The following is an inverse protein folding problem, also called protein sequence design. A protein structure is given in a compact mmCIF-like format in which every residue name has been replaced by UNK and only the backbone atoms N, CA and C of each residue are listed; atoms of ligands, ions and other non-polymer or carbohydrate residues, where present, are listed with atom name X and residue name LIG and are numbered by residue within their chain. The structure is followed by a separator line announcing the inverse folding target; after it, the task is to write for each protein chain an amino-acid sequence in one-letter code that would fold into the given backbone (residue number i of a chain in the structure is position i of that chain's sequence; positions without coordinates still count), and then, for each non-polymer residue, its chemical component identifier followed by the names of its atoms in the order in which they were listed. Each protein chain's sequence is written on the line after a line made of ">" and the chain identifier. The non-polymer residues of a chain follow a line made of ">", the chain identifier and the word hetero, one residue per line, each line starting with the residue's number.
data_IF_765445531567
#
_entry.id   IF_765445531567
#
_cell.length_a   1.000
_cell.length_b   1.000
_cell.length_c   1.000
_cell.angle_alpha   90.00
_cell.angle_beta   90.00
_cell.angle_gamma   90.00
#
_symmetry.space_group_name_H-M   'P 1'
#
loop_
_entity.id
_entity.type
_entity.pdbx_description
1 polymer ?
#
# COMPACT_ATOMS: atom_id res chain seq x y z
N UNK A 1 32.97 24.46 -68.17
CA UNK A 1 31.95 23.25 -67.23
C UNK A 1 32.04 23.08 -66.18
N UNK A 2 31.08 23.69 -64.75
CA UNK A 2 31.59 23.70 -63.64
C UNK A 2 30.31 22.57 -62.88
N UNK A 3 30.90 21.43 -62.91
CA UNK A 3 29.79 20.69 -61.89
C UNK A 3 29.60 20.62 -60.85
N UNK A 4 28.08 21.22 -60.04
CA UNK A 4 27.80 21.97 -59.55
C UNK A 4 27.41 20.11 -58.40
N UNK A 5 28.18 20.36 -57.14
CA UNK A 5 27.68 19.06 -56.59
C UNK A 5 26.94 19.10 -55.31
N UNK A 6 25.59 18.64 -55.32
CA UNK A 6 24.73 19.35 -54.15
C UNK A 6 24.62 17.91 -53.42
N UNK A 7 25.29 18.68 -52.51
CA UNK A 7 25.89 17.63 -51.01
C UNK A 7 23.70 17.44 -50.44
N UNK A 8 23.40 16.47 -50.33
CA UNK A 8 22.44 16.32 -49.69
C UNK A 8 22.78 15.97 -48.29
N UNK A 9 22.33 17.07 -47.24
CA UNK A 9 22.63 17.11 -45.80
C UNK A 9 21.07 16.23 -45.68
N UNK A 10 21.64 14.65 -45.25
CA UNK A 10 20.03 14.20 -44.27
C UNK A 10 19.89 14.46 -43.25
N UNK A 11 19.64 15.45 -42.53
CA UNK A 11 19.40 15.76 -41.10
C UNK A 11 18.36 14.22 -40.50
N UNK A 12 18.93 13.20 -39.80
CA UNK A 12 18.15 11.73 -39.04
C UNK A 12 17.52 12.72 -37.84
N UNK A 13 16.44 13.28 -37.79
CA UNK A 13 15.56 13.89 -36.63
C UNK A 13 15.49 12.61 -35.85
N UNK A 14 16.59 12.54 -34.66
CA UNK A 14 15.65 11.68 -33.63
C UNK A 14 15.38 12.09 -32.67
N UNK A 15 13.93 11.32 -32.73
CA UNK A 15 12.81 11.45 -32.02
C UNK A 15 13.53 10.53 -31.26
N UNK A 16 13.48 11.01 -30.06
CA UNK A 16 13.89 10.20 -28.47
C UNK A 16 12.08 10.04 -27.65
N UNK A 17 11.74 9.11 -28.62
CA UNK A 17 10.04 8.76 -27.43
C UNK A 17 10.44 8.56 -26.17
N UNK A 18 10.41 9.89 -25.55
CA UNK A 18 10.17 9.91 -24.04
C UNK A 18 9.28 9.14 -23.63
N UNK A 19 9.28 7.55 -22.92
CA UNK A 19 7.87 6.94 -22.81
C UNK A 19 7.85 7.17 -21.59
N UNK A 20 7.16 8.22 -21.24
CA UNK A 20 6.30 8.48 -19.98
C UNK A 20 5.72 7.45 -19.34
N UNK A 21 6.48 6.48 -18.72
CA UNK A 21 5.73 5.36 -17.64
C UNK A 21 4.68 6.18 -17.24
N UNK A 22 3.37 6.05 -17.07
CA UNK A 22 2.20 6.49 -16.38
C UNK A 22 2.38 5.78 -15.19
N UNK A 23 2.69 6.18 -14.16
CA UNK A 23 2.57 5.12 -13.22
C UNK A 23 1.43 4.66 -12.71
N UNK A 24 1.52 3.45 -12.06
CA UNK A 24 0.83 2.00 -11.85
C UNK A 24 -0.59 2.91 -11.40
N UNK A 25 -1.57 2.39 -11.59
CA UNK A 25 -2.95 2.93 -11.04
C UNK A 25 -2.58 2.48 -9.43
N UNK A 26 -3.06 3.54 -7.95
CA UNK A 26 -3.04 2.98 -6.93
C UNK A 26 -4.22 1.22 -6.48
N UNK A 27 -4.91 1.21 -7.46
CA UNK A 27 -5.58 0.06 -7.13
C UNK A 27 -4.72 -1.17 -7.60
N UNK A 28 -3.97 -1.01 -8.41
CA UNK A 28 -2.80 -2.20 -9.19
C UNK A 28 -1.65 -2.10 -7.82
N UNK A 29 -1.14 -0.82 -7.48
CA UNK A 29 0.27 -0.45 -7.01
C UNK A 29 -0.07 -1.03 -5.42
N UNK A 30 -1.16 -1.15 -4.87
CA UNK A 30 -1.40 -1.51 -3.37
C UNK A 30 -1.54 -3.24 -3.35
N UNK A 31 -1.61 -3.80 -4.24
CA UNK A 31 -1.89 -5.10 -3.97
C UNK A 31 -0.26 -5.63 -4.26
N UNK A 32 0.00 -5.70 -2.33
CA UNK A 32 1.11 -6.54 -1.90
C UNK A 32 1.00 -6.70 -1.08
N UNK A 33 1.87 -7.37 -0.02
CA UNK A 33 1.75 -7.76 1.55
C UNK A 33 3.09 -6.32 1.98
N UNK A 34 1.98 -5.14 2.99
CA UNK A 34 3.00 -4.43 3.44
C UNK A 34 3.26 -4.28 5.22
N UNK A 35 4.53 -4.04 5.21
CA UNK A 35 4.75 -4.17 6.73
C UNK A 35 4.52 -2.46 7.12
N UNK A 36 4.08 -2.22 8.50
CA UNK A 36 4.11 -0.55 9.43
C UNK A 36 5.64 -0.50 9.71
N UNK A 37 6.05 1.29 9.31
CA UNK A 37 7.34 0.81 9.72
C UNK A 37 7.30 2.43 10.03
N UNK A 38 6.46 3.42 10.12
CA UNK A 38 6.37 4.90 10.59
C UNK A 38 4.68 4.85 10.83
N UNK A 39 4.56 5.35 12.12
CA UNK A 39 3.16 6.19 12.27
C UNK A 39 3.16 7.65 13.04
N UNK A 40 2.59 9.06 12.43
CA UNK A 40 2.61 9.84 12.91
C UNK A 40 2.25 9.99 14.57
N UNK A 41 3.46 10.70 15.09
CA UNK A 41 2.88 10.51 16.58
C UNK A 41 3.68 9.59 17.93
N UNK A 42 4.14 8.37 17.19
CA UNK A 42 4.22 7.26 17.81
C UNK A 42 5.74 7.05 17.36
N UNK A 43 6.53 6.57 18.52
CA UNK A 43 8.28 5.68 18.09
C UNK A 43 8.29 5.07 17.80
N UNK A 44 9.17 4.76 16.99
CA UNK A 44 9.45 3.90 15.92
C UNK A 44 9.26 2.44 17.03
N UNK A 45 9.91 2.42 17.90
CA UNK A 45 10.22 1.01 18.96
C UNK A 45 8.99 0.91 20.01
N UNK A 46 8.01 1.67 19.36
CA UNK A 46 6.39 1.59 20.10
C UNK A 46 5.55 1.49 19.15
N UNK A 47 5.96 1.11 17.82
CA UNK A 47 5.41 0.74 16.76
C UNK A 47 4.60 -0.03 17.06
N UNK A 48 3.32 -0.62 17.08
CA UNK A 48 2.80 -1.82 16.80
C UNK A 48 2.98 -2.86 15.47
N UNK A 49 3.52 -4.08 15.63
CA UNK A 49 3.71 -5.05 14.60
C UNK A 49 2.69 -4.82 13.23
N UNK A 50 2.67 -4.19 12.63
CA UNK A 50 1.09 -4.81 11.61
C UNK A 50 1.80 -5.30 10.13
N UNK A 51 1.59 -5.86 9.60
CA UNK A 51 1.33 -6.47 8.16
C UNK A 51 -0.25 -5.96 7.39
N UNK A 52 -0.53 -5.93 6.38
CA UNK A 52 -1.56 -5.84 5.51
C UNK A 52 -1.33 -6.22 4.31
N UNK A 53 -1.90 -7.53 3.74
CA UNK A 53 -2.03 -8.16 2.61
C UNK A 53 -3.44 -7.80 2.02
N UNK A 54 -3.20 -6.88 0.65
CA UNK A 54 -3.86 -6.37 -0.23
C UNK A 54 -4.32 -7.22 -1.59
N UNK A 55 -5.05 -7.95 -1.69
CA UNK A 55 -4.91 -8.95 -2.58
C UNK A 55 -5.59 -8.66 -3.91
N UNK A 56 -5.41 -8.68 -5.06
CA UNK A 56 -6.04 -8.23 -6.46
C UNK A 56 -7.80 -8.91 -6.81
N UNK A 57 -7.77 -9.56 -5.77
CA UNK A 57 -9.11 -9.44 -5.52
C UNK A 57 -10.06 -8.42 -4.54
N UNK A 58 -9.67 -7.55 -4.27
CA UNK A 58 -10.21 -6.77 -3.23
C UNK A 58 -10.56 -7.20 -2.15
N UNK A 59 -9.61 -8.37 -1.68
CA UNK A 59 -9.93 -8.97 0.01
C UNK A 59 -8.72 -8.49 0.72
N UNK A 60 -8.60 -8.17 2.00
CA UNK A 60 -7.44 -7.92 2.60
C UNK A 60 -7.60 -8.84 3.85
N UNK A 61 -6.17 -9.17 4.01
CA UNK A 61 -5.92 -9.79 5.33
C UNK A 61 -4.83 -8.84 6.17
N UNK A 62 -5.61 -8.33 7.38
CA UNK A 62 -4.68 -7.56 8.42
C UNK A 62 -3.89 -8.79 9.86
N UNK A 63 -2.89 -8.47 9.75
CA UNK A 63 -2.31 -9.08 11.06
C UNK A 63 -1.50 -7.95 11.97
N UNK A 64 -1.87 -7.65 13.41
CA UNK A 64 -1.63 -6.57 14.55
C UNK A 64 -1.23 -7.80 15.51
N UNK A 65 0.06 -7.47 16.29
CA UNK A 65 0.17 -7.50 17.17
C UNK A 65 0.57 -6.79 17.95
N UNK A 66 -0.12 -6.51 18.90
CA UNK A 66 0.43 -5.52 20.35
C UNK A 66 1.36 -5.81 21.48
N UNK A 67 2.58 -5.93 21.90
CA UNK A 67 3.18 -6.75 23.04
C UNK A 67 4.08 -7.52 22.35
N UNK A 68 3.60 -8.59 23.31
CA UNK A 68 4.01 -10.36 23.48
C UNK A 68 2.65 -10.80 23.22
N UNK A 69 3.33 -11.90 22.29
CA UNK A 69 1.88 -12.70 21.80
C UNK A 69 2.13 -12.91 20.29
N UNK A 70 0.73 -13.65 20.35
CA UNK A 70 0.83 -14.02 18.76
C UNK A 70 -0.19 -12.60 18.01
N UNK A 71 0.19 -13.06 16.45
CA UNK A 71 -0.79 -11.96 15.82
C UNK A 71 -1.73 -11.97 15.88
N UNK A 72 -2.80 -11.48 15.59
CA UNK A 72 -4.01 -11.27 15.66
C UNK A 72 -4.83 -11.05 13.86
N UNK A 73 -5.48 -12.00 13.46
CA UNK A 73 -5.85 -11.93 12.01
C UNK A 73 -7.65 -11.10 11.85
N UNK A 74 -7.64 -10.21 11.03
CA UNK A 74 -8.17 -10.05 10.60
C UNK A 74 -8.86 -10.14 9.15
N UNK A 75 -9.93 -10.19 8.29
CA UNK A 75 -9.93 -10.10 7.24
C UNK A 75 -11.12 -9.41 6.65
N UNK A 76 -11.16 -9.00 5.09
CA UNK A 76 -12.51 -8.31 4.58
C UNK A 76 -12.06 -7.86 3.16
N UNK A 77 -13.12 -6.84 2.98
CA UNK A 77 -12.81 -6.50 1.53
C UNK A 77 -12.57 -5.02 1.59
N UNK A 78 -11.80 -4.43 0.68
CA UNK A 78 -11.43 -3.03 0.45
C UNK A 78 -11.55 -2.16 -1.15
N UNK A 79 -11.88 -1.14 -1.24
CA UNK A 79 -12.32 -0.55 -2.48
C UNK A 79 -11.05 0.48 -2.64
N UNK A 80 -10.86 0.41 -3.81
CA UNK A 80 -9.86 2.00 -4.39
C UNK A 80 -10.96 3.02 -5.25
N UNK A 81 -10.92 4.23 -4.61
CA UNK A 81 -11.67 5.38 -5.53
C UNK A 81 -10.34 6.11 -6.00
N UNK A 82 -9.67 6.24 -7.06
CA UNK A 82 -8.52 6.80 -7.41
C UNK A 82 -7.56 7.05 -6.46
N UNK A 83 -7.11 7.62 -5.35
CA UNK A 83 -6.19 7.34 -4.77
C UNK A 83 -6.71 6.82 -2.83
N UNK A 84 -7.81 6.54 -3.11
CA UNK A 84 -8.78 6.65 -1.82
C UNK A 84 -9.21 5.02 -1.63
N UNK A 85 -8.03 4.88 -0.86
CA UNK A 85 -8.96 3.37 -0.17
C UNK A 85 -9.50 3.18 1.23
N UNK A 86 -10.68 2.63 1.04
CA UNK A 86 -11.45 2.66 2.35
C UNK A 86 -11.84 0.67 2.58
N UNK A 87 -12.36 0.15 2.86
CA UNK A 87 -12.23 -1.32 3.68
C UNK A 87 -13.70 -1.44 4.28
N UNK A 88 -14.17 -2.67 4.47
CA UNK A 88 -14.89 -3.59 5.53
C UNK A 88 -14.38 -4.74 5.98
N UNK A 89 -14.60 -5.23 7.10
CA UNK A 89 -14.21 -6.34 7.81
C UNK A 89 -14.92 -7.22 7.75
N UNK A 90 -15.14 -8.58 7.86
CA UNK A 90 -15.80 -9.58 7.32
C UNK A 90 -16.97 -9.40 8.23
N UNK A 91 -17.19 -9.01 9.43
CA UNK A 91 -17.78 -8.90 10.54
C UNK A 91 -18.97 -8.14 10.02
N UNK A 92 -18.86 -7.01 9.07
CA UNK A 92 -19.41 -6.06 9.14
C UNK A 92 -19.38 -4.79 9.23
N UNK A 93 -18.35 -4.27 9.82
CA UNK A 93 -17.31 -2.93 10.74
C UNK A 93 -16.53 -2.53 9.53
N UNK A 94 -16.96 -1.46 9.17
CA UNK A 94 -16.23 -0.33 8.38
C UNK A 94 -14.33 0.22 9.07
N UNK A 95 -13.87 0.24 8.54
CA UNK A 95 -12.64 0.65 8.67
C UNK A 95 -12.55 2.38 9.66
N UNK A 96 -12.14 2.42 10.27
CA UNK A 96 -11.69 3.74 11.36
C UNK A 96 -12.01 5.01 10.30
N UNK A 97 -11.21 5.07 8.93
CA UNK A 97 -11.15 6.27 8.23
C UNK A 97 -11.22 5.47 7.10
N UNK A 98 -11.32 6.18 5.67
CA UNK A 98 -11.04 6.25 4.33
C UNK A 98 -9.63 6.52 4.36
N UNK A 99 -8.48 5.97 3.83
CA UNK A 99 -7.44 6.80 4.02
C UNK A 99 -6.61 7.18 2.34
N UNK A 100 -6.01 8.21 2.22
CA UNK A 100 -5.48 8.69 1.01
C UNK A 100 -4.13 8.01 0.54
N UNK A 101 -4.05 7.12 -0.19
CA UNK A 101 -2.47 6.28 -0.27
C UNK A 101 -1.81 6.62 -1.18
N UNK A 102 -0.45 6.81 -1.22
CA UNK A 102 0.45 7.61 -2.30
C UNK A 102 1.64 6.42 -1.80
N UNK A 103 2.37 6.30 -3.07
CA UNK A 103 4.01 5.36 -3.12
C UNK A 103 5.30 6.13 -3.26
N UNK A 104 5.93 6.13 -2.32
CA UNK A 104 7.54 6.31 -2.07
C UNK A 104 8.53 5.55 -2.25
N UNK A 105 9.75 5.53 -2.80
CA UNK A 105 10.94 4.57 -3.45
C UNK A 105 10.77 4.19 -4.38
N UNK A 106 9.73 4.58 -5.43
CA UNK A 106 9.87 3.39 -6.88
C UNK A 106 8.37 2.55 -6.38
N UNK A 107 7.59 3.02 -5.36
CA UNK A 107 6.42 1.77 -4.88
C UNK A 107 6.73 0.92 -4.26
N UNK A 108 8.03 1.14 -3.61
CA UNK A 108 8.24 -0.14 -2.49
C UNK A 108 8.32 0.63 -0.69
N UNK A 109 7.43 1.70 -0.68
CA UNK A 109 7.01 2.26 0.47
C UNK A 109 5.36 2.90 0.03
N UNK A 110 4.25 2.20 0.57
CA UNK A 110 3.12 2.80 0.73
C UNK A 110 2.90 3.91 1.89
N UNK A 111 2.17 5.21 1.44
CA UNK A 111 1.88 6.14 2.88
C UNK A 111 0.34 6.20 2.69
N UNK A 112 -0.19 5.86 3.80
CA UNK A 112 -1.89 6.23 3.79
C UNK A 112 -1.92 6.95 4.92
N UNK A 113 -2.72 8.19 4.32
CA UNK A 113 -3.07 9.22 5.27
C UNK A 113 -4.39 9.24 5.61
N UNK A 114 -4.75 9.26 6.75
CA UNK A 114 -6.49 9.24 7.28
C UNK A 114 -6.97 9.97 7.09
N UNK A 115 -8.35 9.97 6.65
CA UNK A 115 -9.22 11.02 5.72
C UNK A 115 -9.98 11.58 6.47
N UNK A 116 -9.93 11.78 7.92
CA UNK A 116 -11.05 11.58 9.16
C UNK A 116 -10.76 13.35 9.81
N UNK A 117 -9.30 13.79 9.26
CA UNK A 117 -8.96 14.71 9.90
C UNK A 117 -8.00 15.10 11.28
N UNK A 118 -7.92 13.47 11.18
CA UNK A 118 -6.77 13.04 12.32
C UNK A 118 -5.48 13.72 11.87
N UNK A 119 -5.20 13.67 11.13
CA UNK A 119 -3.75 13.77 10.37
C UNK A 119 -2.81 12.82 10.38
N UNK A 120 -3.29 11.75 10.79
CA UNK A 120 -2.27 10.45 11.18
C UNK A 120 -2.06 9.54 9.48
N UNK A 121 -0.96 9.64 9.58
CA UNK A 121 0.31 8.92 8.41
C UNK A 121 0.94 8.32 8.66
N UNK A 122 0.32 6.62 7.96
CA UNK A 122 1.14 5.79 8.74
C UNK A 122 2.02 5.41 7.00
N UNK A 123 3.49 5.04 7.16
CA UNK A 123 4.37 4.41 5.73
C UNK A 123 4.44 2.74 6.31
N UNK A 124 4.42 2.08 5.17
CA UNK A 124 4.54 0.85 4.76
C UNK A 124 5.42 0.50 4.02
N UNK A 125 6.47 -0.13 4.43
CA UNK A 125 7.48 -1.21 3.37
C UNK A 125 6.68 -2.58 2.64
N UNK A 126 7.19 -2.85 1.86
CA UNK A 126 6.62 -4.01 1.26
C UNK A 126 7.52 -5.10 1.85
N UNK A 127 6.59 -6.24 2.75
CA UNK A 127 7.43 -6.96 3.74
C UNK A 127 6.07 -7.97 3.43
N UNK A 128 6.83 -9.00 3.57
CA UNK A 128 5.97 -10.64 4.09
C UNK A 128 6.00 -10.92 5.62
N UNK A 129 4.79 -11.12 6.49
CA UNK A 129 4.88 -11.75 7.17
C UNK A 129 5.48 -13.14 7.07
N UNK A 130 6.17 -13.65 8.16
CA UNK A 130 6.35 -15.11 7.76
C UNK A 130 5.10 -16.10 7.96
N UNK A 131 5.11 -17.47 6.81
CA UNK A 131 4.47 -18.35 6.98
C UNK A 131 3.97 -18.51 8.39
N UNK A 132 4.90 -19.52 9.06
CA UNK A 132 4.43 -19.92 10.59
C UNK A 132 3.71 -18.69 11.01
N UNK A 133 3.93 -17.78 11.89
CA UNK A 133 3.54 -16.57 12.29
C UNK A 133 1.90 -16.42 11.51
N UNK A 134 1.69 -16.66 10.35
CA UNK A 134 0.42 -16.52 9.75
C UNK A 134 -0.20 -17.31 10.34
N UNK A 135 0.10 -18.76 9.96
CA UNK A 135 -0.32 -20.12 10.74
C UNK A 135 -0.66 -20.02 11.96
N UNK A 136 0.27 -19.09 13.16
CA UNK A 136 -0.11 -19.17 14.42
C UNK A 136 -1.28 -18.48 14.69
N UNK A 137 -1.58 -16.69 13.57
CA UNK A 137 -2.73 -15.93 14.15
C UNK A 137 -3.83 -16.55 14.47
N UNK A 138 -4.06 -15.72 15.44
CA UNK A 138 -5.66 -15.81 15.94
C UNK A 138 -6.65 -15.28 14.97
N UNK A 139 -7.56 -15.88 14.34
CA UNK A 139 -8.59 -15.47 13.61
C UNK A 139 -9.59 -14.44 14.16
N UNK A 140 -9.64 -13.62 14.68
CA UNK A 140 -10.49 -12.25 15.78
C UNK A 140 -11.66 -12.21 14.90
N UNK A 141 -12.96 -12.96 15.92
CA UNK A 141 -14.23 -13.13 15.84
C UNK A 141 -14.71 -11.54 16.67
N UNK A 142 -16.09 -10.67 16.16
CA UNK A 142 -16.46 -9.46 17.12
C UNK A 142 -16.61 -10.25 18.06
N UNK A 143 -16.77 -11.11 18.84
CA UNK A 143 -16.98 -11.23 20.28
C UNK A 143 -16.08 -11.49 20.77
N UNK A 144 -14.74 -11.37 20.65
CA UNK A 144 -13.92 -11.40 21.22
C UNK A 144 -13.22 -9.69 21.05
N UNK A 145 -13.61 -8.91 20.85
CA UNK A 145 -12.75 -7.83 20.38
C UNK A 145 -12.57 -6.56 21.22
N UNK A 146 -11.69 -7.52 22.14
CA UNK A 146 -10.97 -6.53 22.89
C UNK A 146 -9.77 -5.61 22.90
N UNK A 147 -9.55 -5.71 21.65
CA UNK A 147 -8.17 -4.53 20.79
C UNK A 147 -8.61 -3.96 20.08
N UNK A 148 -8.17 -2.33 19.98
CA UNK A 148 -8.38 -1.49 19.07
C UNK A 148 -8.25 -2.33 17.69
N UNK A 149 -8.61 -2.35 16.50
CA UNK A 149 -8.19 -3.08 15.01
C UNK A 149 -7.63 -1.44 14.40
N UNK A 150 -6.45 -1.88 13.72
CA UNK A 150 -5.64 -1.16 13.34
C UNK A 150 -6.30 0.07 11.93
N UNK A 151 -7.09 -0.54 11.46
CA UNK A 151 -7.81 0.28 9.74
C UNK A 151 -8.80 0.55 9.90
#
# INVERSE_FOLDING_TARGET
>A
MKKIIRIMILAAALCAAVSCKKAPETSTAIVAEWHLIEMTGVETSALPQVYIDFKADYTFELYQKVGQGRFRKYEGKYAVAETIVTGKYDDGEDWGSGYDASFEADGEILVMAANNGSGEICKYEKASLDQTEKDNAYVQTKAEDSVERFL
#
